data_IF_196128426403
#
_entry.id   IF_196128426403
#
_cell.length_a   1.000
_cell.length_b   1.000
_cell.length_c   1.000
_cell.angle_alpha   90.00
_cell.angle_beta   90.00
_cell.angle_gamma   90.00
#
_symmetry.space_group_name_H-M   'P 1'
#
loop_
_entity.id
_entity.type
_entity.pdbx_description
1 polymer ?
#
# COMPACT_ATOMS: atom_id res chain seq x y z
N UNK A 1 -17.92 -5.01 -21.50
CA UNK A 1 -17.52 -4.00 -20.25
C UNK A 1 -17.38 -2.88 -20.43
N UNK A 2 -18.41 -1.61 -19.76
CA UNK A 2 -18.72 -0.58 -19.88
C UNK A 2 -17.82 0.54 -19.15
N UNK A 3 -17.28 1.46 -19.78
CA UNK A 3 -16.17 2.41 -19.04
C UNK A 3 -17.02 3.30 -18.51
N UNK A 4 -17.94 3.47 -18.50
CA UNK A 4 -18.49 4.52 -17.74
C UNK A 4 -19.20 3.93 -16.40
N UNK A 5 -20.26 2.64 -16.60
CA UNK A 5 -20.06 2.16 -15.22
C UNK A 5 -18.89 1.61 -14.37
N UNK A 6 -17.92 1.69 -14.60
CA UNK A 6 -16.51 1.35 -13.76
C UNK A 6 -16.33 2.43 -13.05
N UNK A 7 -15.88 3.76 -14.20
CA UNK A 7 -15.94 5.24 -13.25
C UNK A 7 -16.99 5.60 -12.48
N UNK A 8 -18.14 5.58 -12.65
CA UNK A 8 -19.14 5.63 -11.78
C UNK A 8 -18.75 5.24 -10.34
N UNK A 9 -18.63 3.77 -10.34
CA UNK A 9 -18.67 2.97 -9.58
C UNK A 9 -17.32 3.45 -8.57
N UNK A 10 -16.18 3.84 -9.77
CA UNK A 10 -14.79 3.76 -8.73
C UNK A 10 -14.90 4.93 -8.14
N UNK A 11 -15.46 6.61 -8.56
CA UNK A 11 -16.11 7.53 -7.61
C UNK A 11 -16.73 7.36 -6.61
N UNK A 12 -17.60 6.56 -6.27
CA UNK A 12 -18.52 6.28 -5.20
C UNK A 12 -17.36 5.26 -3.96
N UNK A 13 -16.63 4.56 -4.81
CA UNK A 13 -15.50 3.92 -3.52
C UNK A 13 -14.75 4.49 -3.32
N UNK A 14 -14.00 5.93 -4.19
CA UNK A 14 -13.25 6.78 -4.18
C UNK A 14 -13.71 7.51 -2.57
N UNK A 15 -14.97 8.34 -2.56
CA UNK A 15 -15.82 8.65 -1.76
C UNK A 15 -15.65 7.98 -0.09
N UNK A 16 -15.85 6.99 -0.55
CA UNK A 16 -15.98 5.77 0.60
C UNK A 16 -15.10 5.53 1.67
N UNK A 17 -13.67 5.45 0.60
CA UNK A 17 -12.57 5.03 1.21
C UNK A 17 -12.18 6.18 2.14
N UNK A 18 -12.38 7.80 1.36
CA UNK A 18 -11.85 8.66 2.00
C UNK A 18 -12.53 9.12 2.78
N UNK A 19 -13.94 8.95 3.37
CA UNK A 19 -14.59 8.78 4.70
C UNK A 19 -14.56 7.93 5.29
N UNK A 20 -13.87 6.70 5.60
CA UNK A 20 -13.32 5.87 6.47
C UNK A 20 -12.66 6.65 7.60
N UNK A 21 -12.88 6.39 8.72
CA UNK A 21 -12.29 6.83 9.45
C UNK A 21 -10.58 6.35 10.14
N UNK A 22 -10.45 4.64 9.55
CA UNK A 22 -9.52 3.99 9.43
C UNK A 22 -8.64 4.58 8.53
N UNK A 23 -9.23 4.40 7.15
CA UNK A 23 -8.10 5.36 6.01
C UNK A 23 -7.41 6.71 6.53
N UNK A 24 -8.29 7.64 7.15
CA UNK A 24 -7.89 8.69 7.75
C UNK A 24 -6.79 8.28 8.37
N UNK A 25 -7.32 7.46 9.56
CA UNK A 25 -6.01 7.74 10.99
C UNK A 25 -4.98 6.76 9.97
N UNK A 26 -5.20 6.20 9.16
CA UNK A 26 -4.03 5.59 8.29
C UNK A 26 -3.05 6.21 7.46
N UNK A 27 -3.48 7.52 7.55
CA UNK A 27 -3.28 8.63 6.42
C UNK A 27 -2.23 9.13 7.21
N UNK A 28 -2.55 9.48 8.53
CA UNK A 28 -2.20 10.88 8.99
C UNK A 28 -0.80 10.01 9.98
N UNK A 29 -1.24 8.66 10.42
CA UNK A 29 0.01 7.69 10.90
C UNK A 29 1.49 7.44 9.70
N UNK A 30 0.97 7.37 8.34
CA UNK A 30 1.75 7.00 7.49
C UNK A 30 2.30 8.24 7.14
N UNK A 31 2.15 9.41 7.40
CA UNK A 31 3.00 11.22 7.53
C UNK A 31 3.28 11.54 8.10
N UNK A 32 3.39 10.40 9.80
CA UNK A 32 3.83 11.22 10.68
C UNK A 32 5.26 10.02 11.24
N UNK A 33 4.86 8.41 10.58
CA UNK A 33 5.88 7.42 10.74
C UNK A 33 7.09 7.83 9.43
N UNK A 34 6.67 8.60 8.32
CA UNK A 34 7.48 8.85 7.90
C UNK A 34 8.48 10.28 8.30
N UNK A 35 7.83 10.69 9.31
CA UNK A 35 8.44 11.95 10.05
C UNK A 35 9.62 11.84 10.81
N UNK A 36 9.23 10.69 11.51
CA UNK A 36 9.66 9.90 12.47
C UNK A 36 11.12 9.28 12.19
N UNK A 37 11.34 8.64 11.27
CA UNK A 37 12.36 7.87 10.69
C UNK A 37 13.24 8.53 10.02
N UNK A 38 12.48 10.12 9.61
CA UNK A 38 13.54 10.66 8.57
C UNK A 38 14.39 12.06 9.54
N UNK A 39 13.49 12.41 11.00
CA UNK A 39 14.18 12.61 12.34
C UNK A 39 15.14 11.77 12.55
N UNK A 40 14.71 10.61 12.93
CA UNK A 40 15.69 9.36 13.34
C UNK A 40 17.20 9.57 12.62
N UNK A 41 17.18 9.27 11.23
CA UNK A 41 18.29 9.65 10.59
C UNK A 41 18.97 10.63 10.80
N UNK A 42 18.46 11.82 11.21
CA UNK A 42 19.19 12.96 11.65
C UNK A 42 20.22 13.04 12.61
N UNK A 43 19.48 12.47 13.54
CA UNK A 43 19.67 12.66 15.38
C UNK A 43 20.58 11.56 15.14
N UNK A 44 21.13 11.02 14.26
CA UNK A 44 21.66 9.03 14.46
C UNK A 44 20.93 7.89 15.68
N UNK A 45 19.92 8.42 15.98
CA UNK A 45 18.80 7.13 16.53
C UNK A 45 18.96 6.04 15.73
N UNK A 46 18.61 5.86 13.87
CA UNK A 46 18.75 5.20 13.59
C UNK A 46 20.34 4.55 13.12
N UNK A 47 21.03 5.18 13.06
CA UNK A 47 22.31 4.58 12.75
C UNK A 47 22.99 3.88 13.87
N UNK A 48 22.48 4.12 15.01
CA UNK A 48 22.57 3.51 16.08
C UNK A 48 21.82 1.80 16.19
N UNK A 49 21.59 1.53 15.29
CA UNK A 49 20.44 0.44 14.79
C UNK A 49 21.74 0.24 13.15
N UNK A 50 22.78 -0.51 14.33
CA UNK A 50 23.95 -0.81 13.14
C UNK A 50 23.79 -1.87 12.34
N UNK A 51 22.83 -3.04 12.49
CA UNK A 51 22.55 -4.39 11.45
C UNK A 51 21.41 -4.22 10.62
N UNK A 52 20.95 -3.41 10.32
CA UNK A 52 19.79 -2.92 9.64
C UNK A 52 19.90 -2.38 8.59
N UNK A 53 20.33 -1.43 8.13
CA UNK A 53 20.86 -0.17 7.35
C UNK A 53 22.13 0.17 7.42
N UNK A 54 22.81 0.06 5.78
CA UNK A 54 24.28 0.45 5.43
C UNK A 54 24.13 1.92 6.04
N UNK A 55 25.33 2.55 6.35
CA UNK A 55 25.55 3.85 6.79
C UNK A 55 25.77 4.72 6.12
N UNK A 56 25.19 4.14 4.64
CA UNK A 56 25.60 5.53 3.38
C UNK A 56 24.12 6.09 3.54
N UNK A 57 23.80 7.24 3.61
CA UNK A 57 22.17 7.67 3.61
C UNK A 57 22.27 8.15 2.12
N UNK A 58 22.37 7.39 1.55
CA UNK A 58 22.13 7.57 -0.60
C UNK A 58 21.07 8.70 -0.48
N UNK A 59 20.87 9.32 -0.95
CA UNK A 59 19.85 9.83 -1.65
C UNK A 59 18.71 9.04 -2.49
N UNK A 60 19.17 7.86 -3.13
CA UNK A 60 17.74 6.81 -3.19
C UNK A 60 17.78 5.61 -2.20
N UNK A 61 17.85 5.65 -1.19
CA UNK A 61 18.00 4.44 0.21
C UNK A 61 16.80 4.99 0.73
N UNK A 62 17.15 6.60 0.92
CA UNK A 62 15.53 7.07 1.46
C UNK A 62 14.30 6.93 1.11
N UNK A 63 13.81 7.33 -0.49
CA UNK A 63 12.61 6.99 -0.77
C UNK A 63 12.64 5.31 -0.93
N UNK A 64 13.31 4.51 -0.66
CA UNK A 64 13.30 3.00 -0.92
C UNK A 64 12.93 2.74 0.16
N UNK A 65 13.52 3.25 1.52
CA UNK A 65 12.60 2.46 3.23
C UNK A 65 12.04 3.17 3.38
N UNK A 66 11.01 4.14 3.10
CA UNK A 66 9.45 4.76 3.18
C UNK A 66 8.83 4.00 2.51
N UNK A 67 8.88 4.08 0.97
CA UNK A 67 8.19 2.60 0.30
C UNK A 67 8.42 1.32 1.31
N UNK A 68 8.90 0.95 1.42
CA UNK A 68 9.18 -0.69 1.76
C UNK A 68 8.26 -0.45 2.99
N UNK A 69 8.39 0.38 3.84
CA UNK A 69 7.53 0.44 5.38
C UNK A 69 6.23 0.96 5.13
N UNK A 70 6.21 1.56 4.13
CA UNK A 70 4.49 2.34 3.97
C UNK A 70 4.00 1.24 3.16
N UNK A 71 4.69 0.45 2.86
CA UNK A 71 3.97 -1.09 1.94
C UNK A 71 3.72 -1.86 2.53
N UNK A 72 4.53 -2.42 3.86
CA UNK A 72 4.03 -3.04 4.83
C UNK A 72 2.85 -2.36 5.53
N UNK A 73 2.92 -1.44 5.89
CA UNK A 73 1.43 -0.74 6.62
C UNK A 73 0.29 -0.72 5.74
N UNK A 74 0.54 -0.10 4.34
CA UNK A 74 -0.58 -0.40 2.95
C UNK A 74 -1.19 -1.49 3.15
N UNK A 75 -0.40 -2.69 2.95
CA UNK A 75 -0.59 -4.31 2.96
C UNK A 75 -2.12 -4.45 3.79
N UNK A 76 -1.56 -4.32 5.45
CA UNK A 76 -2.86 -4.13 6.61
C UNK A 76 -4.14 -4.21 6.40
N UNK A 77 -3.72 -2.67 5.83
CA UNK A 77 -5.28 -1.49 5.62
C UNK A 77 -5.66 -1.95 4.73
N UNK A 78 -4.93 -2.54 3.58
CA UNK A 78 -5.92 -2.90 2.50
C UNK A 78 -6.47 -4.07 2.62
N UNK A 79 -5.88 -5.14 3.37
CA UNK A 79 -6.85 -5.89 3.74
C UNK A 79 -8.40 -5.93 4.84
N UNK A 80 -8.00 -5.16 5.77
CA UNK A 80 -9.14 -4.46 6.46
C UNK A 80 -10.12 -3.96 5.81
N UNK A 81 -10.06 -2.94 4.94
CA UNK A 81 -10.68 -2.41 4.11
C UNK A 81 -11.36 -2.97 3.14
N UNK A 82 -10.56 -3.75 2.02
CA UNK A 82 -11.32 -4.89 1.24
C UNK A 82 -12.32 -5.92 1.84
N UNK A 83 -12.34 -6.29 3.10
CA UNK A 83 -13.20 -6.90 4.11
C UNK A 83 -14.20 -6.89 4.66
N UNK A 84 -14.09 -5.67 4.75
CA UNK A 84 -15.13 -4.50 5.25
C UNK A 84 -15.78 -4.06 3.89
N UNK A 85 -15.46 -3.67 2.98
CA UNK A 85 -16.61 -3.21 1.54
C UNK A 85 -17.42 -5.02 1.14
N UNK A 86 -16.78 -5.77 0.87
CA UNK A 86 -17.25 -7.28 0.50
C UNK A 86 -18.43 -7.27 1.34
N UNK A 87 -18.08 -7.22 2.29
CA UNK A 87 -19.36 -7.38 4.12
C UNK A 87 -20.40 -6.34 3.40
N UNK A 88 -20.11 -5.37 3.41
CA UNK A 88 -21.28 -3.71 3.40
C UNK A 88 -22.19 -4.28 1.94
N UNK A 89 -21.69 -4.80 0.40
CA UNK A 89 -22.17 -4.78 -0.15
C UNK A 89 -23.25 -6.22 0.27
N UNK A 90 -23.01 -6.81 0.96
CA UNK A 90 -23.95 -8.33 1.48
C UNK A 90 -25.01 -7.60 2.14
N UNK A 91 -25.56 -6.51 2.56
CA UNK A 91 -26.19 -6.30 3.63
C UNK A 91 -27.52 -6.39 2.34
N UNK A 92 -28.72 -6.32 2.92
CA UNK A 92 -29.82 -6.71 2.04
C UNK A 92 -30.36 -5.01 1.17
N UNK A 93 -30.11 -4.35 1.82
CA UNK A 93 -30.69 -2.99 1.43
C UNK A 93 -30.15 -2.75 0.33
N UNK A 94 -28.71 -3.08 0.09
CA UNK A 94 -27.36 -2.73 -1.04
C UNK A 94 -26.96 -3.85 -2.03
N UNK A 95 -28.27 -5.03 -1.25
CA UNK A 95 -27.99 -6.05 -2.28
C UNK A 95 -29.55 -6.00 -3.71
N UNK A 96 -30.39 -5.47 -3.01
CA UNK A 96 -31.54 -5.06 -4.12
C UNK A 96 -31.08 -4.19 -4.67
N UNK A 97 -30.51 -2.79 -4.21
CA UNK A 97 -30.08 -2.09 -5.63
C UNK A 97 -29.20 -2.43 -6.31
N UNK A 98 -28.68 -3.20 -6.14
CA UNK A 98 -26.82 -3.75 -6.77
C UNK A 98 -27.28 -4.63 -7.93
N UNK A 99 -28.44 -5.40 -7.79
CA UNK A 99 -28.95 -6.74 -8.45
C UNK A 99 -29.66 -6.35 -9.92
N UNK A 100 -30.68 -4.84 -9.16
CA UNK A 100 -31.94 -4.46 -10.40
C UNK A 100 -31.33 -3.77 -11.48
N UNK A 101 -30.05 -3.35 -11.11
CA UNK A 101 -28.87 -2.33 -12.06
C UNK A 101 -28.35 -3.24 -13.48
N UNK A 102 -28.75 -2.79 -14.58
CA UNK A 102 -27.99 -3.45 -15.85
C UNK A 102 -26.80 -3.70 -15.87
N UNK A 103 -25.60 -4.19 -15.34
CA UNK A 103 -24.13 -4.25 -15.10
C UNK A 103 -23.75 -5.08 -14.68
N UNK A 104 -22.60 -5.61 -15.30
CA UNK A 104 -21.77 -6.79 -15.13
C UNK A 104 -21.10 -7.19 -14.25
N UNK A 105 -21.13 -8.30 -13.50
CA UNK A 105 -20.16 -8.38 -12.00
C UNK A 105 -18.48 -7.93 -12.35
N UNK A 106 -18.14 -8.54 -13.43
CA UNK A 106 -16.72 -7.61 -13.93
C UNK A 106 -16.74 -5.85 -13.99
N UNK A 107 -17.66 -5.68 -14.33
CA UNK A 107 -17.61 -4.05 -14.20
C UNK A 107 -17.88 -3.40 -12.60
N UNK A 108 -18.45 -4.62 -12.28
CA UNK A 108 -18.85 -3.89 -10.61
C UNK A 108 -17.31 -3.92 -10.19
N UNK A 109 -16.66 -5.14 -9.92
CA UNK A 109 -15.65 -5.67 -9.16
C UNK A 109 -14.41 -4.93 -9.58
N UNK A 110 -14.42 -4.60 -11.05
CA UNK A 110 -13.42 -3.89 -11.55
C UNK A 110 -13.24 -2.65 -11.12
N UNK A 111 -14.62 -2.13 -11.18
CA UNK A 111 -15.02 -0.51 -10.74
C UNK A 111 -14.32 -0.38 -9.59
N UNK A 112 -14.79 -1.44 -8.61
CA UNK A 112 -14.23 -1.37 -7.13
C UNK A 112 -12.90 -1.35 -6.55
N UNK A 113 -12.42 -2.05 -7.37
CA UNK A 113 -10.88 -2.30 -7.28
C UNK A 113 -10.39 -1.11 -7.69
N UNK A 114 -10.65 -0.79 -9.13
CA UNK A 114 -9.92 0.80 -9.72
C UNK A 114 -9.93 1.65 -8.46
N UNK A 115 -11.52 2.19 -7.85
CA UNK A 115 -11.61 3.03 -6.91
C UNK A 115 -10.57 2.66 -5.31
N UNK A 116 -10.44 1.86 -5.08
CA UNK A 116 -9.30 1.70 -3.86
C UNK A 116 -8.17 1.79 -4.86
N UNK A 117 -7.36 1.27 -5.61
CA UNK A 117 -6.45 1.61 -6.04
C UNK A 117 -6.07 2.86 -5.91
N UNK A 118 -7.00 3.69 -6.79
CA UNK A 118 -7.07 5.33 -7.00
C UNK A 118 -6.12 6.27 -5.74
N UNK A 119 -7.12 5.68 -4.52
CA UNK A 119 -7.34 6.47 -3.09
C UNK A 119 -5.84 6.01 -2.78
N UNK A 120 -5.02 4.73 -2.79
CA UNK A 120 -3.88 3.98 -2.41
C UNK A 120 -2.96 5.02 -3.17
N UNK A 121 -2.80 4.83 -4.63
CA UNK A 121 -1.87 5.51 -5.72
C UNK A 121 -1.71 7.07 -4.97
N UNK A 122 -2.89 7.40 -4.80
CA UNK A 122 -3.32 9.35 -4.45
C UNK A 122 -2.31 9.30 -3.27
N UNK A 123 -2.54 8.74 -2.30
CA UNK A 123 -1.98 8.72 -0.88
C UNK A 123 -0.61 8.51 -1.10
N UNK A 124 -0.05 7.01 -1.59
CA UNK A 124 1.59 6.90 -2.17
C UNK A 124 1.98 7.93 -2.70
N UNK A 125 1.85 8.75 -3.41
CA UNK A 125 1.95 9.97 -4.35
C UNK A 125 2.13 11.12 -3.21
N UNK A 126 1.23 11.51 -2.31
CA UNK A 126 1.56 12.42 -1.67
C UNK A 126 2.80 11.83 -0.33
N UNK A 127 2.83 11.01 0.19
CA UNK A 127 3.51 10.22 0.78
C UNK A 127 5.28 10.43 0.58
N UNK A 128 5.56 10.12 -1.15
CA UNK A 128 6.34 10.32 -1.76
C UNK A 128 6.85 12.29 -1.64
N UNK A 129 5.96 12.97 -1.61
CA UNK A 129 6.10 13.89 -2.02
C UNK A 129 6.28 14.72 -1.13
N UNK A 130 5.81 14.00 0.48
CA UNK A 130 6.37 14.44 1.34
C UNK A 130 7.72 13.99 2.07
N UNK A 131 7.69 12.41 1.42
CA UNK A 131 9.17 12.00 1.85
C UNK A 131 10.12 13.01 0.99
N UNK A 132 10.15 13.36 -0.68
CA UNK A 132 11.03 14.05 -1.21
C UNK A 132 11.11 15.53 -0.70
N UNK A 133 10.27 16.37 0.13
CA UNK A 133 10.34 17.27 0.77
C UNK A 133 11.17 17.71 2.07
N UNK A 134 10.76 16.68 2.40
CA UNK A 134 11.72 16.49 4.04
C UNK A 134 13.03 16.39 3.01
N UNK A 135 13.50 15.02 2.56
CA UNK A 135 14.63 15.00 2.32
C UNK A 135 15.56 15.95 1.63
N UNK A 136 15.31 16.88 0.74
CA UNK A 136 15.53 18.36 0.51
C UNK A 136 15.76 18.97 1.77
N UNK A 137 14.74 19.52 2.78
CA UNK A 137 15.12 20.15 3.71
C UNK A 137 16.07 19.51 4.57
N UNK A 138 15.73 18.57 5.26
CA UNK A 138 16.39 17.77 6.53
C UNK A 138 17.97 17.35 5.91
N UNK A 139 18.13 16.76 4.97
CA UNK A 139 19.21 15.69 4.70
C UNK A 139 20.38 16.44 3.37
N UNK A 140 19.30 17.88 3.04
CA UNK A 140 20.55 18.10 2.61
C UNK A 140 21.71 17.58 1.12
N UNK A 141 20.57 16.41 0.93
CA UNK A 141 21.22 15.42 0.04
C UNK A 141 20.78 15.91 -1.40
N UNK A 142 21.36 15.42 -2.73
CA UNK A 142 20.78 15.86 -4.05
C UNK A 142 19.74 15.20 -4.46
N UNK A 143 19.00 15.92 -4.88
CA UNK A 143 17.61 15.72 -5.06
C UNK A 143 17.78 14.80 -6.48
N UNK A 144 17.24 13.71 -6.46
CA UNK A 144 17.25 12.83 -7.77
C UNK A 144 15.19 11.94 -7.63
N UNK A 145 14.36 12.42 -8.62
CA UNK A 145 13.25 11.90 -8.79
C UNK A 145 13.53 11.32 -8.87
N UNK A 146 13.85 10.24 -10.07
CA UNK A 146 14.07 9.16 -10.77
C UNK A 146 13.54 7.41 -9.80
N UNK A 147 14.29 7.54 -8.39
CA UNK A 147 14.20 6.26 -7.37
C UNK A 147 12.61 6.60 -6.76
N UNK A 148 12.28 7.82 -6.86
CA UNK A 148 10.68 7.99 -6.21
C UNK A 148 9.53 7.19 -7.29
N UNK A 149 10.11 7.31 -8.14
CA UNK A 149 8.85 6.93 -9.46
C UNK A 149 9.16 5.56 -9.42
N UNK A 150 10.61 5.22 -9.56
CA UNK A 150 10.29 4.19 -9.88
C UNK A 150 10.30 3.14 -8.59
N UNK A 151 10.74 2.93 -7.23
CA UNK A 151 9.85 2.25 -6.58
C UNK A 151 8.25 2.38 -6.61
N UNK A 152 7.50 3.68 -6.95
CA UNK A 152 6.29 3.87 -6.58
C UNK A 152 5.92 2.62 -7.98
N UNK A 153 6.52 2.76 -9.06
CA UNK A 153 6.36 1.54 -9.67
C UNK A 153 5.92 0.48 -10.06
N UNK A 154 7.51 -0.04 -9.37
CA UNK A 154 7.28 -1.32 -9.12
C UNK A 154 7.58 -1.95 -8.30
N UNK A 155 7.50 -1.33 -6.73
CA UNK A 155 7.09 -2.05 -5.80
C UNK A 155 5.57 -1.52 -5.04
N UNK A 156 5.67 -0.39 -5.20
CA UNK A 156 3.91 0.22 -4.69
C UNK A 156 2.92 -0.28 -5.26
N UNK A 157 2.82 0.01 -6.21
CA UNK A 157 1.71 -0.52 -7.42
C UNK A 157 1.82 -1.83 -7.37
N UNK A 158 2.39 -2.54 -7.89
CA UNK A 158 2.62 -4.14 -8.14
C UNK A 158 1.95 -4.31 -6.35
N UNK A 159 2.31 -4.37 -5.28
CA UNK A 159 2.22 -4.85 -3.95
C UNK A 159 1.14 -4.90 -3.64
N UNK A 160 0.63 -3.47 -3.84
CA UNK A 160 -0.96 -2.96 -3.85
C UNK A 160 -1.60 -3.75 -4.08
N UNK A 161 -2.20 -4.13 -5.78
CA UNK A 161 -2.44 -4.99 -6.38
C UNK A 161 -2.49 -6.20 -6.16
N UNK A 162 -1.28 -7.13 -5.70
CA UNK A 162 -1.02 -8.08 -5.81
C UNK A 162 -2.11 -8.85 -3.96
N UNK A 163 -1.70 -7.76 -3.23
CA UNK A 163 -2.76 -8.42 -1.60
C UNK A 163 -3.74 -7.58 -1.75
N UNK A 164 -4.69 -6.25 -2.67
CA UNK A 164 -5.58 -6.36 -2.97
C UNK A 164 -6.17 -7.60 -3.52
N UNK A 165 -6.02 -8.32 -4.86
CA UNK A 165 -6.15 -9.46 -5.32
C UNK A 165 -6.48 -10.58 -4.35
N UNK A 166 -5.50 -10.56 -3.64
CA UNK A 166 -5.46 -11.78 -2.50
C UNK A 166 -6.49 -12.03 -1.73
N UNK A 167 -6.72 -10.50 -0.82
CA UNK A 167 -7.91 -10.46 -0.15
C UNK A 167 -9.20 -10.62 -0.66
N UNK A 168 -9.36 -9.99 -1.84
CA UNK A 168 -10.64 -10.38 -2.45
C UNK A 168 -11.20 -11.90 -2.82
N UNK A 169 -10.09 -12.58 -3.15
CA UNK A 169 -9.71 -14.05 -3.55
C UNK A 169 -10.37 -14.90 -2.19
N UNK A 170 -9.20 -14.28 -0.82
CA UNK A 170 -9.39 -15.02 0.40
C UNK A 170 -10.81 -14.84 0.83
N UNK A 171 -11.37 -13.51 0.49
CA UNK A 171 -12.79 -12.97 1.10
C UNK A 171 -14.10 -13.95 0.34
N UNK A 172 -13.45 -14.02 -1.02
CA UNK A 172 -14.53 -15.41 -1.51
C UNK A 172 -14.48 -16.40 -1.03
N UNK A 173 -13.61 -17.17 -0.74
CA UNK A 173 -13.13 -18.62 -0.61
C UNK A 173 -13.89 -18.55 1.17
N UNK A 174 -13.33 -17.78 2.13
CA UNK A 174 -14.08 -17.60 3.34
C UNK A 174 -14.96 -17.31 3.92
N UNK A 175 -16.04 -16.25 3.10
CA UNK A 175 -16.96 -15.37 3.38
C UNK A 175 -17.47 -15.12 4.78
N UNK A 176 -15.88 -15.09 5.58
CA UNK A 176 -16.04 -14.46 7.07
C UNK A 176 -14.95 -12.96 6.90
N UNK A 177 -15.61 -11.99 7.19
CA UNK A 177 -13.64 -11.10 7.07
C UNK A 177 -13.40 -10.94 8.47
N UNK A 178 -13.21 -11.68 9.49
CA UNK A 178 -12.38 -11.57 10.61
C UNK A 178 -11.49 -13.41 10.20
N UNK A 179 -11.75 -14.22 9.78
CA UNK A 179 -11.02 -15.14 9.41
C UNK A 179 -10.52 -14.55 8.52
N UNK A 180 -10.66 -14.03 7.15
CA UNK A 180 -9.72 -13.07 6.04
C UNK A 180 -8.90 -12.99 6.89
N UNK A 181 -9.42 -11.65 7.20
CA UNK A 181 -8.51 -10.53 8.29
C UNK A 181 -7.05 -11.69 8.89
N UNK A 182 -7.74 -12.27 9.67
CA UNK A 182 -6.48 -13.63 10.23
C UNK A 182 -5.81 -14.04 9.08
N UNK A 183 -6.06 -14.63 8.32
CA UNK A 183 -5.25 -15.45 7.11
C UNK A 183 -4.35 -14.57 6.59
N UNK A 184 -5.08 -13.42 6.03
CA UNK A 184 -3.91 -12.55 5.49
C UNK A 184 -2.85 -11.68 6.38
N UNK A 185 -3.13 -11.51 7.54
CA UNK A 185 -2.02 -11.09 8.42
C UNK A 185 -0.92 -12.13 8.26
N UNK A 186 -1.51 -13.19 9.28
CA UNK A 186 -0.52 -14.71 8.80
C UNK A 186 0.27 -14.42 7.36
N UNK A 187 -0.30 -14.50 6.19
CA UNK A 187 0.47 -14.46 4.65
C UNK A 187 1.40 -13.36 5.12
N UNK A 188 0.74 -11.81 5.68
CA UNK A 188 1.59 -10.94 5.15
C UNK A 188 3.09 -10.87 6.15
N UNK A 189 2.80 -11.73 7.37
CA UNK A 189 3.66 -12.07 8.63
C UNK A 189 4.63 -13.37 8.24
N UNK A 190 4.20 -14.31 7.51
CA UNK A 190 4.94 -15.12 6.64
C UNK A 190 5.85 -15.04 5.37
N UNK A 191 5.44 -13.83 4.93
CA UNK A 191 5.91 -13.27 3.63
C UNK A 191 7.48 -12.35 3.86
N UNK A 192 6.77 -11.50 5.41
CA UNK A 192 7.67 -10.56 5.71
C UNK A 192 9.12 -11.37 6.43
N UNK A 193 8.73 -12.75 7.16
CA UNK A 193 9.35 -12.85 8.13
C UNK A 193 10.36 -14.27 7.92
N UNK A 194 9.55 -14.33 7.03
CA UNK A 194 10.12 -16.36 6.54
C UNK A 194 10.66 -16.09 5.18
N UNK A 195 9.81 -15.81 4.11
CA UNK A 195 9.53 -16.10 2.57
C UNK A 195 10.50 -15.02 2.11
N UNK A 196 10.85 -14.25 2.62
CA UNK A 196 11.81 -13.21 2.45
C UNK A 196 12.96 -13.75 2.23
N UNK A 197 13.89 -14.17 2.84
CA UNK A 197 14.88 -15.07 3.09
C UNK A 197 15.20 -16.15 2.54
N UNK A 198 13.95 -17.01 2.65
CA UNK A 198 14.32 -18.58 2.05
C UNK A 198 13.94 -18.84 0.41
N UNK A 199 12.92 -18.00 -0.25
CA UNK A 199 12.74 -18.47 -1.29
C UNK A 199 13.11 -16.99 -2.21
N UNK A 200 14.50 -16.40 -2.26
CA UNK A 200 14.69 -15.38 -2.94
C UNK A 200 13.94 -14.50 -4.01
N UNK A 201 13.17 -13.91 -3.26
CA UNK A 201 12.10 -12.56 -4.08
C UNK A 201 10.98 -13.33 -4.66
N UNK A 202 10.88 -14.30 -4.92
CA UNK A 202 9.97 -15.24 -5.97
C UNK A 202 8.47 -14.26 -5.12
N UNK A 203 8.51 -14.21 -3.50
CA UNK A 203 7.05 -13.41 -2.87
C UNK A 203 7.62 -12.91 -1.80
N UNK A 204 9.12 -11.73 -2.47
CA UNK A 204 8.70 -10.52 -1.96
C UNK A 204 8.21 -9.78 -2.90
N UNK A 205 6.93 -9.65 -2.27
CA UNK A 205 6.05 -8.47 -3.05
C UNK A 205 6.41 -7.01 -2.03
N UNK A 206 6.68 -7.09 -0.98
CA UNK A 206 7.59 -5.99 0.09
C UNK A 206 8.77 -5.53 -0.90
N UNK A 207 9.03 -6.14 -1.33
CA UNK A 207 10.88 -5.77 -1.97
C UNK A 207 11.93 -5.33 -1.03
N UNK A 208 11.52 -6.83 -0.18
CA UNK A 208 12.70 -6.21 1.38
C UNK A 208 14.05 -6.61 0.27
N UNK A 209 14.33 -7.67 -0.50
CA UNK A 209 15.60 -8.43 -1.59
C UNK A 209 15.67 -7.29 -2.45
N UNK A 210 15.08 -6.60 -2.83
CA UNK A 210 15.70 -5.68 -4.25
C UNK A 210 16.69 -4.68 -3.86
N UNK A 211 18.12 -5.13 -4.48
CA UNK A 211 19.37 -4.54 -4.28
C UNK A 211 18.51 -2.95 -4.09
N UNK A 212 19.13 -2.18 -3.33
CA UNK A 212 19.66 -0.65 -3.78
C UNK A 212 19.96 -0.74 -5.08
N UNK A 213 18.96 -0.52 -6.06
CA UNK A 213 19.47 -0.68 -7.63
C UNK A 213 20.71 0.76 -7.89
N UNK A 214 20.32 1.60 -7.11
CA UNK A 214 20.94 3.03 -7.21
C UNK A 214 22.30 2.97 -6.28
N UNK A 215 23.29 2.75 -6.48
CA UNK A 215 24.34 3.05 -5.82
C UNK A 215 25.00 4.09 -5.86
N UNK A 216 24.71 5.31 -5.18
CA UNK A 216 25.24 6.49 -5.44
C UNK A 216 26.73 6.61 -5.05
N UNK A 217 28.02 6.04 -6.25
CA UNK A 217 28.80 5.76 -6.15
C UNK A 217 29.65 7.10 -6.94
#
# INVERSE_FOLDING_TARGET
MNLNHINVIARYEVKLVKRSWLFRIFAILALLFISAIMLGYQTGIVNRMDNLWPRIAVSSLMPFCNTYFYNIAQSVIVVFLAGSFLKRDKKLDTAEVIYVRPMSNADYIVGKTWGIVKVFITLNVITLLFTAFLNILINKSPFDLFPYLFYLLTISVPSLLFVLGLSFTAMCILKNQAVTFIVMLGIIGTVFFYLTDTLYGVFDFFGVNIPAIFSDV
#
